data_IF_143582007805
#
_entry.id   IF_143582007805
#
_cell.length_a   1.000
_cell.length_b   1.000
_cell.length_c   1.000
_cell.angle_alpha   90.00
_cell.angle_beta   90.00
_cell.angle_gamma   90.00
#
_symmetry.space_group_name_H-M   'P 1'
#
loop_
_entity.id
_entity.type
_entity.pdbx_description
1 polymer ?
#
# COMPACT_ATOMS: atom_id res chain seq x y z
N UNK A 1 25.49 8.17 1.42
CA UNK A 1 24.37 7.38 1.53
C UNK A 1 23.03 7.72 1.96
N UNK A 2 22.94 9.02 2.33
CA UNK A 2 21.39 9.71 1.65
C UNK A 2 21.07 9.88 0.28
N UNK A 3 22.05 10.21 -0.53
CA UNK A 3 21.97 10.70 -2.25
C UNK A 3 21.87 9.29 -3.04
N UNK A 4 22.69 8.03 -2.26
CA UNK A 4 22.41 6.33 -2.99
C UNK A 4 21.00 6.30 -2.28
N UNK A 5 20.37 6.65 -1.20
CA UNK A 5 18.50 5.86 -0.91
C UNK A 5 17.63 7.14 -1.93
N UNK A 6 18.27 8.24 -2.16
CA UNK A 6 17.65 8.90 -2.66
C UNK A 6 17.30 8.58 -3.95
N UNK A 7 18.19 8.49 -4.63
CA UNK A 7 18.70 7.83 -6.18
C UNK A 7 17.75 6.35 -6.08
N UNK A 8 17.81 5.62 -5.34
CA UNK A 8 17.23 4.19 -5.29
C UNK A 8 15.49 4.88 -5.17
N UNK A 9 15.01 5.36 -4.28
CA UNK A 9 13.67 5.84 -4.46
C UNK A 9 13.19 6.64 -5.62
N UNK A 10 13.79 7.22 -5.92
CA UNK A 10 13.46 8.27 -7.30
C UNK A 10 13.26 7.07 -8.43
N UNK A 11 14.74 6.01 -8.58
CA UNK A 11 14.57 4.86 -9.65
C UNK A 11 13.25 4.21 -9.23
N UNK A 12 12.51 4.10 -7.90
CA UNK A 12 11.95 2.75 -7.83
C UNK A 12 10.15 3.65 -7.91
N UNK A 13 10.09 4.77 -8.03
CA UNK A 13 9.20 5.49 -8.33
C UNK A 13 8.96 5.78 -9.69
N UNK A 14 9.92 5.93 -10.78
CA UNK A 14 9.94 6.13 -11.81
C UNK A 14 9.73 4.47 -12.63
N UNK A 15 10.04 3.79 -11.97
CA UNK A 15 9.50 2.11 -12.30
C UNK A 15 8.18 1.43 -11.96
N UNK A 16 7.24 2.53 -11.00
CA UNK A 16 6.25 2.77 -10.37
C UNK A 16 5.06 3.77 -11.65
N UNK A 17 5.55 4.05 -11.28
CA UNK A 17 4.85 5.13 -12.80
C UNK A 17 5.05 5.54 -13.92
N UNK A 18 5.80 4.43 -14.53
CA UNK A 18 6.14 4.36 -15.91
C UNK A 18 6.91 5.84 -16.67
N UNK A 19 6.54 6.77 -15.89
CA UNK A 19 6.91 8.30 -16.35
C UNK A 19 8.75 8.37 -15.87
N UNK A 20 9.59 8.77 -16.96
CA UNK A 20 10.96 9.08 -17.33
C UNK A 20 11.24 10.22 -16.34
N UNK A 21 10.40 11.51 -17.04
CA UNK A 21 10.44 12.75 -16.52
C UNK A 21 9.91 13.16 -15.01
N UNK A 22 9.44 12.38 -14.31
CA UNK A 22 8.88 12.94 -12.95
C UNK A 22 9.38 13.25 -12.38
N UNK A 23 11.22 13.04 -12.17
CA UNK A 23 12.07 13.67 -11.19
C UNK A 23 12.27 14.86 -11.29
N UNK A 24 11.71 15.11 -12.97
CA UNK A 24 12.21 17.11 -13.50
C UNK A 24 11.04 17.75 -13.01
N UNK A 25 9.73 17.06 -12.53
CA UNK A 25 8.49 17.73 -12.22
C UNK A 25 8.47 17.44 -10.77
N UNK A 26 8.58 16.56 -10.31
CA UNK A 26 8.99 16.86 -8.36
C UNK A 26 9.48 17.82 -7.89
N UNK A 27 9.19 18.85 -7.48
CA UNK A 27 10.11 19.78 -6.06
C UNK A 27 10.30 18.70 -5.30
N UNK A 28 11.69 18.53 -4.75
CA UNK A 28 12.02 17.97 -3.46
C UNK A 28 12.54 19.02 -2.15
N UNK A 29 11.54 20.10 -2.85
CA UNK A 29 11.98 20.83 -1.22
C UNK A 29 10.50 20.12 -0.06
N UNK A 30 11.58 20.11 0.54
CA UNK A 30 10.66 19.18 1.83
C UNK A 30 8.84 19.91 2.35
N UNK A 31 8.09 20.38 1.41
CA UNK A 31 6.84 20.86 1.58
C UNK A 31 6.55 19.76 3.04
N UNK A 32 6.25 19.95 4.24
CA UNK A 32 5.64 19.06 5.17
C UNK A 32 3.80 18.94 4.81
N UNK A 33 3.70 17.67 4.18
CA UNK A 33 2.10 17.28 4.23
C UNK A 33 1.53 18.60 5.44
N UNK A 34 0.40 19.23 5.24
CA UNK A 34 -0.46 19.72 6.04
C UNK A 34 -1.06 18.62 7.33
N UNK A 35 -1.02 18.43 8.41
CA UNK A 35 -1.72 17.75 9.39
C UNK A 35 -3.55 17.59 8.87
N UNK A 36 -3.63 16.36 9.06
CA UNK A 36 -4.72 15.89 8.68
C UNK A 36 -6.16 16.61 9.77
N UNK A 37 -6.97 17.70 9.09
CA UNK A 37 -8.11 18.69 10.02
C UNK A 37 -8.54 17.11 11.07
N UNK A 38 -8.92 18.01 12.67
CA UNK A 38 -9.79 17.05 13.12
C UNK A 38 -11.36 16.57 12.25
N UNK A 39 -12.08 17.48 11.96
CA UNK A 39 -13.20 16.88 11.23
C UNK A 39 -12.95 15.75 10.30
N UNK A 40 -11.90 15.87 9.39
CA UNK A 40 -11.41 14.62 8.57
C UNK A 40 -11.40 13.34 9.49
N UNK A 41 -10.81 13.21 10.59
CA UNK A 41 -10.21 12.35 10.99
C UNK A 41 -11.34 11.42 12.05
N UNK A 42 -12.34 12.09 12.19
CA UNK A 42 -13.53 11.86 12.51
C UNK A 42 -14.42 11.40 11.95
N UNK A 43 -14.48 11.58 10.69
CA UNK A 43 -15.48 11.60 9.76
C UNK A 43 -14.95 10.66 8.51
N UNK A 44 -13.98 10.61 8.54
CA UNK A 44 -13.55 8.97 7.31
C UNK A 44 -13.57 7.66 7.85
N UNK A 45 -15.15 7.44 6.93
CA UNK A 45 -15.50 6.07 6.59
C UNK A 45 -14.02 4.98 6.21
N UNK A 46 -13.58 4.13 7.10
CA UNK A 46 -12.69 3.12 6.57
C UNK A 46 -13.16 2.34 5.22
N UNK A 47 -14.79 2.57 5.25
CA UNK A 47 -15.08 1.60 4.01
C UNK A 47 -14.95 2.52 2.70
N UNK A 48 -14.55 3.51 3.05
CA UNK A 48 -13.90 4.96 1.58
C UNK A 48 -12.19 4.46 1.17
N UNK A 49 -11.83 3.73 2.01
CA UNK A 49 -10.18 3.34 1.69
C UNK A 49 -9.91 2.49 0.81
N UNK A 50 -9.36 3.09 0.05
CA UNK A 50 -9.06 2.27 -1.29
C UNK A 50 -8.83 0.88 -1.58
N UNK A 51 -8.04 -0.14 -0.32
CA UNK A 51 -7.53 -1.29 -0.34
C UNK A 51 -8.83 -2.27 0.19
N UNK A 52 -9.98 -1.56 0.79
CA UNK A 52 -11.81 -1.79 1.44
C UNK A 52 -12.17 -1.98 -0.27
N UNK A 53 -12.34 -0.92 -0.32
CA UNK A 53 -13.27 -0.66 -2.05
C UNK A 53 -12.42 -1.85 -3.02
N UNK A 54 -11.12 -2.06 -2.77
CA UNK A 54 -10.45 -3.02 -3.68
C UNK A 54 -10.84 -4.25 -3.41
N UNK A 55 -11.02 -4.77 -1.73
CA UNK A 55 -11.63 -5.76 -1.39
C UNK A 55 -13.08 -6.21 -1.46
N UNK A 56 -13.97 -4.87 -1.54
CA UNK A 56 -15.23 -4.99 -1.49
C UNK A 56 -15.60 -5.40 -3.33
N UNK A 57 -14.88 -4.91 -4.56
CA UNK A 57 -15.05 -5.17 -5.25
C UNK A 57 -14.86 -7.15 -5.65
N UNK A 58 -13.93 -7.56 -5.37
CA UNK A 58 -13.61 -8.64 -5.29
C UNK A 58 -14.71 -9.80 -4.67
N UNK A 59 -15.38 -9.12 -3.92
CA UNK A 59 -16.37 -9.96 -2.77
C UNK A 59 -17.31 -9.66 -3.65
N UNK A 60 -17.38 -8.40 -3.97
CA UNK A 60 -19.15 -8.79 -5.28
C UNK A 60 -18.98 -9.57 -6.68
N UNK A 61 -17.67 -9.27 -7.44
CA UNK A 61 -17.33 -10.17 -8.21
C UNK A 61 -17.45 -12.33 -7.62
N UNK A 62 -16.79 -12.62 -6.59
CA UNK A 62 -17.37 -13.68 -6.10
C UNK A 62 -18.95 -14.28 -5.59
N UNK A 63 -19.65 -13.69 -5.07
CA UNK A 63 -20.83 -13.59 -4.79
C UNK A 63 -21.88 -13.66 -6.71
N UNK A 64 -21.22 -12.80 -7.33
CA UNK A 64 -21.79 -13.00 -8.91
C UNK A 64 -21.09 -14.75 -9.50
N UNK A 65 -20.04 -15.05 -8.83
CA UNK A 65 -20.08 -16.28 -9.70
C UNK A 65 -20.71 -17.32 -8.94
N UNK A 66 -20.92 -17.25 -7.46
CA UNK A 66 -21.81 -18.05 -6.90
C UNK A 66 -23.56 -18.24 -7.49
N UNK A 67 -23.80 -16.85 -7.98
CA UNK A 67 -25.21 -16.72 -8.36
C UNK A 67 -24.82 -17.33 -9.90
N UNK A 68 -24.05 -17.25 -10.34
CA UNK A 68 -23.09 -18.41 -12.10
C UNK A 68 -23.17 -19.47 -11.68
N UNK A 69 -22.85 -20.24 -10.87
CA UNK A 69 -22.37 -21.47 -10.59
C UNK A 69 -24.09 -21.84 -9.94
N UNK A 70 -24.94 -21.38 -9.04
CA UNK A 70 -25.98 -21.61 -8.85
C UNK A 70 -27.26 -21.67 -10.00
N UNK A 71 -27.02 -21.10 -11.21
CA UNK A 71 -27.90 -20.87 -12.29
C UNK A 71 -27.64 -21.89 -13.21
N UNK A 72 -26.01 -22.37 -13.52
CA UNK A 72 -25.53 -23.08 -14.08
C UNK A 72 -25.67 -24.63 -13.83
N UNK A 73 -27.48 -25.38 -13.67
CA UNK A 73 -27.20 -26.68 -12.90
C UNK A 73 -27.06 -27.60 -13.98
N UNK A 74 -26.76 -27.77 -15.30
CA UNK A 74 -26.39 -28.55 -16.22
C UNK A 74 -25.26 -27.42 -17.13
N UNK A 75 -24.56 -29.07 -17.81
CA UNK A 75 -23.75 -28.28 -18.53
C UNK A 75 -24.56 -28.38 -19.85
N UNK A 76 -24.09 -27.66 -20.84
CA UNK A 76 -24.17 -27.37 -22.14
C UNK A 76 -24.75 -28.32 -23.37
N UNK A 77 -25.97 -28.70 -23.48
CA UNK A 77 -25.64 -29.71 -24.81
C UNK A 77 -24.53 -28.91 -25.66
N UNK A 78 -24.18 -30.55 -26.07
CA UNK A 78 -22.96 -30.16 -27.44
C UNK A 78 -23.56 -30.83 -28.86
N UNK A 79 -23.27 -30.02 -29.23
CA UNK A 79 -23.69 -30.52 -31.00
C UNK A 79 -22.05 -30.60 -31.73
N UNK A 80 -22.08 -31.93 -32.52
CA UNK A 80 -20.95 -32.23 -33.12
C UNK A 80 -21.14 -32.40 -34.38
N UNK A 81 -20.47 -31.81 -35.20
CA UNK A 81 -20.83 -31.85 -36.83
C UNK A 81 -19.48 -32.31 -37.19
N UNK A 82 -19.14 -33.42 -37.90
CA UNK A 82 -18.04 -34.16 -38.24
C UNK A 82 -17.92 -34.44 -39.79
N UNK A 83 -17.05 -33.96 -40.50
CA UNK A 83 -16.89 -34.39 -42.10
C UNK A 83 -15.67 -35.44 -42.10
N UNK A 84 -15.37 -36.60 -42.26
CA UNK A 84 -14.35 -37.28 -42.22
C UNK A 84 -14.02 -37.69 -44.11
N UNK A 85 -13.13 -37.76 -44.12
CA UNK A 85 -13.10 -38.45 -45.65
C UNK A 85 -11.98 -38.85 -45.57
N UNK A 86 -12.29 -40.48 -45.68
CA UNK A 86 -11.15 -41.70 -45.47
C UNK A 86 -11.15 -42.53 -47.07
N UNK A 87 -10.10 -43.20 -47.06
CA UNK A 87 -9.43 -43.97 -47.97
C UNK A 87 -8.79 -45.13 -47.62
N UNK A 88 -9.25 -46.48 -47.79
CA UNK A 88 -9.17 -47.61 -47.08
C UNK A 88 -7.62 -48.09 -47.59
N UNK A 89 -7.41 -48.14 -49.29
CA UNK A 89 -6.11 -47.97 -49.84
C UNK A 89 -5.70 -47.64 -50.91
N UNK A 90 -4.57 -47.39 -51.04
CA UNK A 90 -4.02 -46.43 -52.53
C UNK A 90 -4.24 -47.10 -53.58
N UNK A 91 -5.43 -46.17 -54.41
CA UNK A 91 -6.28 -46.73 -55.56
C UNK A 91 -7.42 -46.76 -55.88
N UNK A 92 -8.15 -46.59 -54.21
CA UNK A 92 -9.73 -46.68 -53.85
C UNK A 92 -10.08 -45.55 -53.95
N UNK A 93 -11.59 -44.86 -54.43
CA UNK A 93 -12.28 -44.26 -54.12
C UNK A 93 -12.43 -43.61 -52.71
N UNK A 94 -12.46 -42.08 -52.46
CA UNK A 94 -12.52 -41.49 -51.23
C UNK A 94 -13.97 -42.13 -50.80
N UNK A 95 -14.38 -42.54 -49.18
CA UNK A 95 -15.88 -42.08 -48.58
C UNK A 95 -15.80 -41.26 -47.77
N UNK A 96 -16.77 -40.39 -47.70
CA UNK A 96 -17.11 -39.39 -47.30
C UNK A 96 -18.59 -39.71 -45.91
N UNK A 97 -18.07 -39.76 -44.77
CA UNK A 97 -19.13 -39.84 -44.12
C UNK A 97 -19.16 -38.35 -43.49
N UNK A 98 -20.69 -37.85 -42.66
CA UNK A 98 -21.14 -37.13 -42.08
C UNK A 98 -21.79 -37.61 -41.33
N UNK A 99 -21.08 -36.75 -40.01
CA UNK A 99 -21.52 -37.40 -38.42
C UNK A 99 -21.74 -36.41 -37.65
N UNK A 100 -23.45 -36.05 -36.99
CA UNK A 100 -24.03 -35.19 -36.60
C UNK A 100 -24.24 -35.98 -35.31
N UNK A 101 -23.54 -35.68 -34.15
CA UNK A 101 -23.86 -35.74 -32.80
C UNK A 101 -24.37 -34.67 -31.65
N UNK A 102 -25.27 -35.00 -30.95
CA UNK A 102 -25.79 -34.30 -30.18
C UNK A 102 -25.36 -35.15 -28.49
N UNK A 103 -24.83 -34.40 -28.03
CA UNK A 103 -24.81 -35.35 -26.43
C UNK A 103 -25.49 -34.49 -25.62
N UNK A 104 -26.46 -34.45 -24.75
CA UNK A 104 -26.73 -34.23 -23.97
C UNK A 104 -26.18 -34.38 -22.43
N UNK A 105 -25.97 -34.01 -21.66
CA UNK A 105 -25.44 -34.13 -19.73
C UNK A 105 -26.93 -34.52 -19.60
N UNK A 106 -27.12 -35.62 -18.96
CA UNK A 106 -28.09 -36.24 -17.79
C UNK A 106 -27.36 -36.43 -16.36
N UNK A 107 -27.82 -35.43 -15.79
CA UNK A 107 -27.40 -35.84 -14.17
C UNK A 107 -25.95 -35.22 -13.77
N UNK A 108 -26.18 -34.42 -13.07
CA UNK A 108 -25.49 -33.36 -12.46
C UNK A 108 -24.86 -32.43 -11.16
N UNK A 109 -25.96 -33.49 -10.34
CA UNK A 109 -26.32 -32.81 -8.54
C UNK A 109 -25.15 -32.50 -7.88
N UNK A 110 -24.43 -33.48 -7.94
CA UNK A 110 -22.80 -33.73 -7.04
C UNK A 110 -21.94 -32.98 -7.42
N UNK A 111 -21.61 -33.24 -8.75
CA UNK A 111 -20.74 -31.69 -9.51
C UNK A 111 -21.42 -29.93 -9.33
N UNK A 112 -22.65 -30.05 -9.83
CA UNK A 112 -23.05 -28.83 -9.60
C UNK A 112 -22.67 -28.68 -7.97
N UNK A 113 -23.26 -29.13 -7.15
CA UNK A 113 -23.05 -29.26 -5.70
C UNK A 113 -22.18 -28.78 -4.92
N UNK A 114 -20.94 -29.32 -5.32
CA UNK A 114 -19.66 -29.23 -5.22
C UNK A 114 -19.27 -27.76 -5.92
N UNK A 115 -19.57 -27.36 -6.82
CA UNK A 115 -19.20 -26.49 -7.66
C UNK A 115 -19.69 -25.01 -6.70
N UNK A 116 -21.23 -24.98 -6.85
CA UNK A 116 -21.87 -24.52 -5.82
C UNK A 116 -20.65 -23.87 -4.65
N UNK A 117 -20.55 -25.29 -3.70
CA UNK A 117 -20.00 -24.93 -2.51
C UNK A 117 -18.39 -24.26 -2.54
N UNK A 118 -18.02 -24.98 -3.43
CA UNK A 118 -16.37 -24.27 -3.59
C UNK A 118 -16.44 -22.71 -4.29
N UNK A 119 -17.41 -21.63 -4.50
CA UNK A 119 -17.98 -20.15 -4.78
C UNK A 119 -18.57 -19.82 -3.75
N UNK A 120 -19.01 -20.51 -2.83
CA UNK A 120 -19.50 -20.09 -1.50
C UNK A 120 -18.67 -19.90 -0.54
N UNK A 121 -17.61 -21.60 -0.63
CA UNK A 121 -16.11 -20.65 0.07
C UNK A 121 -15.45 -19.47 0.23
N UNK A 122 -15.22 -19.48 -1.49
CA UNK A 122 -14.33 -18.10 -1.66
C UNK A 122 -15.09 -17.17 -1.77
N UNK A 123 -16.30 -16.49 -1.53
CA UNK A 123 -17.25 -15.69 -1.25
C UNK A 123 -17.24 -15.48 0.27
N UNK A 124 -16.69 -16.13 1.33
CA UNK A 124 -17.25 -16.52 2.59
C UNK A 124 -15.33 -16.12 3.07
N UNK A 125 -14.71 -16.61 2.18
CA UNK A 125 -13.33 -16.35 2.53
C UNK A 125 -12.81 -14.62 2.55
N UNK A 126 -13.29 -14.44 1.23
CA UNK A 126 -13.39 -12.92 1.22
C UNK A 126 -14.00 -11.96 1.67
N UNK A 127 -15.26 -12.17 2.55
CA UNK A 127 -15.75 -11.85 3.67
C UNK A 127 -15.29 -11.68 4.87
N UNK A 128 -14.36 -13.10 5.14
CA UNK A 128 -13.94 -12.68 6.43
C UNK A 128 -12.48 -12.04 5.93
N UNK A 129 -11.67 -11.88 5.27
CA UNK A 129 -10.77 -11.08 4.42
C UNK A 129 -11.10 -9.84 4.48
N UNK A 130 -11.83 -9.29 4.61
CA UNK A 130 -12.32 -7.51 4.97
C UNK A 130 -12.59 -7.40 6.34
N UNK A 131 -13.07 -8.31 7.29
CA UNK A 131 -13.29 -8.33 8.35
C UNK A 131 -12.01 -7.63 9.34
N UNK A 132 -11.24 -8.57 8.77
CA UNK A 132 -9.61 -8.86 9.36
C UNK A 132 -9.14 -7.53 8.60
N UNK A 133 -9.40 -7.10 7.42
CA UNK A 133 -8.25 -6.01 6.80
C UNK A 133 -9.03 -4.98 7.83
N UNK A 134 -10.13 -4.73 7.73
CA UNK A 134 -11.15 -3.05 8.20
C UNK A 134 -10.43 -3.31 9.82
N UNK A 135 -10.19 -4.42 10.42
CA UNK A 135 -9.98 -4.27 11.70
C UNK A 135 -8.30 -3.78 12.09
N UNK A 136 -7.25 -4.38 10.92
CA UNK A 136 -6.00 -3.61 10.16
C UNK A 136 -5.78 -2.34 10.19
N UNK A 137 -7.08 -1.78 9.06
CA UNK A 137 -6.96 -0.49 9.27
C UNK A 137 -6.92 0.20 9.99
N UNK A 138 -8.18 -0.18 10.92
CA UNK A 138 -8.43 0.41 12.20
C UNK A 138 -7.45 1.03 13.30
N UNK A 139 -6.51 -0.59 13.78
CA UNK A 139 -5.09 -0.18 14.16
C UNK A 139 -4.04 0.32 13.56
N UNK A 140 -3.70 0.64 12.29
CA UNK A 140 -2.91 1.63 11.37
C UNK A 140 -3.16 2.94 12.02
N UNK A 141 -4.88 3.10 11.35
CA UNK A 141 -4.94 4.54 11.60
C UNK A 141 -4.48 4.90 13.19
N UNK A 142 -5.01 4.22 14.50
CA UNK A 142 -4.63 4.86 15.85
C UNK A 142 -3.18 4.91 16.47
N UNK A 143 -2.47 3.56 15.56
CA UNK A 143 -0.89 3.15 15.87
C UNK A 143 -0.34 4.64 14.98
N UNK A 144 -0.45 5.25 13.64
CA UNK A 144 -0.11 6.65 12.85
C UNK A 144 -0.10 7.42 13.51
N UNK A 145 -1.44 7.67 14.49
CA UNK A 145 -1.87 8.62 14.85
C UNK A 145 -0.99 8.68 16.53
N UNK A 146 -0.86 8.17 16.98
CA UNK A 146 -0.24 7.56 17.80
C UNK A 146 1.22 8.07 18.07
N UNK A 147 1.84 7.57 16.76
CA UNK A 147 3.26 7.77 16.75
C UNK A 147 3.69 9.16 15.99
N UNK A 148 1.98 9.76 15.29
CA UNK A 148 2.71 11.44 14.83
C UNK A 148 2.87 12.47 16.28
N UNK A 149 1.90 11.90 17.49
CA UNK A 149 1.39 12.65 18.69
C UNK A 149 2.90 12.82 19.85
N UNK A 150 3.39 11.44 19.40
CA UNK A 150 4.89 10.96 20.04
C UNK A 150 6.03 11.89 19.05
N UNK A 151 5.88 11.87 18.17
CA UNK A 151 7.11 12.45 17.11
C UNK A 151 6.83 13.81 16.92
N UNK A 152 5.92 14.43 17.54
CA UNK A 152 5.55 15.76 17.90
C UNK A 152 6.04 16.24 19.58
N UNK A 153 5.66 15.47 20.50
CA UNK A 153 6.50 15.53 21.36
C UNK A 153 8.26 15.83 21.11
N UNK A 154 8.55 14.38 20.83
CA UNK A 154 9.95 14.12 20.53
C UNK A 154 10.24 15.56 19.93
N UNK A 155 10.05 15.87 19.15
CA UNK A 155 10.35 17.31 18.44
C UNK A 155 10.53 19.02 19.15
N UNK A 156 9.41 18.81 20.14
CA UNK A 156 9.58 19.97 20.94
C UNK A 156 10.55 19.96 21.70
N UNK A 157 10.59 18.26 22.59
CA UNK A 157 11.93 18.45 23.21
C UNK A 157 13.55 18.15 22.49
N UNK A 158 13.72 17.64 21.31
CA UNK A 158 14.39 18.18 20.60
C UNK A 158 15.15 19.78 20.41
N UNK A 159 14.21 20.39 19.94
CA UNK A 159 14.08 21.98 19.74
C UNK A 159 14.02 22.66 21.31
N UNK A 160 13.99 22.32 22.30
CA UNK A 160 14.21 22.80 23.30
C UNK A 160 15.69 22.60 23.73
N UNK A 161 16.35 21.16 23.83
CA UNK A 161 17.54 20.58 24.11
C UNK A 161 18.06 21.65 22.98
N UNK A 162 18.32 21.85 21.43
CA UNK A 162 19.19 22.59 21.06
C UNK A 162 19.17 24.02 21.07
N UNK A 163 18.16 24.71 21.48
CA UNK A 163 18.42 25.77 22.36
C UNK A 163 18.70 26.06 23.35
N UNK A 164 18.99 25.35 24.20
CA UNK A 164 19.80 25.14 25.82
C UNK A 164 20.99 25.16 25.11
N UNK A 165 21.32 24.33 24.29
CA UNK A 165 22.88 24.04 23.76
C UNK A 165 23.16 25.01 23.18
N UNK A 166 22.86 25.89 21.74
CA UNK A 166 22.94 27.43 21.41
C UNK A 166 23.61 28.54 22.24
N UNK A 167 22.62 28.38 23.76
CA UNK A 167 22.75 29.33 24.65
C UNK A 167 23.93 28.81 25.33
N UNK A 168 24.09 27.82 25.80
CA UNK A 168 25.73 27.58 26.21
C UNK A 168 26.88 27.86 25.40
N UNK A 169 26.78 26.92 24.15
CA UNK A 169 28.31 27.64 23.58
C UNK A 169 27.90 29.11 23.54
N UNK A 170 27.30 29.65 23.29
CA UNK A 170 27.48 31.55 23.52
C UNK A 170 28.11 31.56 24.45
N UNK A 171 27.61 31.21 25.83
CA UNK A 171 28.43 31.60 26.87
C UNK A 171 29.46 31.03 27.02
N UNK A 172 30.25 30.22 26.88
CA UNK A 172 31.24 29.26 26.96
C UNK A 172 32.10 30.02 25.57
N UNK A 173 31.77 30.64 24.72
CA UNK A 173 32.64 30.90 23.52
C UNK A 173 32.87 32.49 24.04
N UNK A 174 31.98 33.23 25.50
CA UNK A 174 32.25 34.21 25.86
C UNK A 174 33.07 33.95 26.98
N UNK A 175 33.36 33.18 27.30
CA UNK A 175 34.33 32.50 28.32
C UNK A 175 35.52 32.44 27.99
N UNK A 176 35.72 31.53 26.61
CA UNK A 176 36.86 31.17 26.29
C UNK A 176 37.60 32.29 25.85
N UNK A 177 37.06 33.54 25.25
CA UNK A 177 37.40 34.94 24.92
C UNK A 177 38.31 35.60 26.13
N UNK A 178 37.40 35.25 27.50
CA UNK A 178 38.21 36.24 28.48
C UNK A 178 39.39 35.24 29.17
N UNK A 179 39.31 33.95 28.48
CA UNK A 179 40.71 33.15 28.68
C UNK A 179 40.06 32.61 30.24
N UNK A 180 38.85 32.39 30.87
CA UNK A 180 38.22 31.81 31.90
C UNK A 180 38.09 30.52 31.21
N UNK A 181 38.12 29.73 30.25
CA UNK A 181 37.56 28.64 29.92
C UNK A 181 38.75 28.45 28.54
N UNK A 182 38.99 26.41 28.47
CA UNK A 182 39.98 26.16 27.66
C UNK A 182 38.96 25.42 26.61
N UNK A 183 39.99 25.48 25.57
CA UNK A 183 40.12 25.42 24.14
C UNK A 183 39.09 23.47 23.89
N UNK A 184 39.65 22.94 24.78
CA UNK A 184 39.03 21.33 24.86
C UNK A 184 37.55 21.91 25.13
N UNK A 185 36.79 22.50 26.55
CA UNK A 185 36.11 22.49 26.73
C UNK A 185 34.90 23.38 25.87
N UNK A 186 35.28 24.37 25.19
CA UNK A 186 34.91 25.07 24.24
C UNK A 186 34.50 24.28 22.88
N UNK A 187 35.56 23.15 22.31
CA UNK A 187 35.27 22.30 21.42
C UNK A 187 33.91 21.33 22.12
N UNK A 188 33.85 20.82 22.87
CA UNK A 188 33.16 20.02 23.37
C UNK A 188 31.70 20.53 23.53
N UNK A 189 31.44 21.86 23.70
CA UNK A 189 30.18 22.07 24.00
C UNK A 189 29.74 22.65 22.23
N UNK A 190 30.89 23.15 21.57
CA UNK A 190 30.55 23.49 20.05
C UNK A 190 29.70 22.15 19.57
N UNK A 191 30.48 20.93 20.15
CA UNK A 191 30.16 19.57 19.20
C UNK A 191 28.99 19.41 19.89
N UNK A 192 28.65 19.46 21.17
CA UNK A 192 27.59 19.33 21.54
C UNK A 192 26.29 19.56 21.10
N UNK A 193 26.13 21.31 20.57
CA UNK A 193 25.64 22.35 20.32
C UNK A 193 25.22 21.29 18.59
N UNK A 194 26.05 21.32 17.96
CA UNK A 194 25.69 20.64 16.99
C UNK A 194 25.08 19.46 16.76
N UNK A 195 25.40 18.63 17.26
CA UNK A 195 24.55 17.67 17.94
C UNK A 195 23.02 17.49 18.25
N UNK A 196 22.52 18.58 19.21
CA UNK A 196 21.53 19.22 19.68
C UNK A 196 20.90 19.33 18.24
N UNK A 197 21.38 20.30 17.43
CA UNK A 197 21.02 21.06 16.41
C UNK A 197 20.99 19.94 15.66
N UNK A 198 21.66 19.06 15.30
CA UNK A 198 21.23 17.68 14.37
C UNK A 198 20.12 16.87 14.47
N UNK A 199 19.76 16.95 15.80
CA UNK A 199 18.89 15.59 16.19
C UNK A 199 17.25 16.51 16.08
N UNK A 200 17.23 17.73 16.22
CA UNK A 200 16.46 18.80 16.51
C UNK A 200 15.77 18.72 14.42
N UNK A 201 16.57 18.94 13.72
CA UNK A 201 16.36 18.53 11.93
C UNK A 201 15.90 17.51 12.15
N UNK A 202 16.53 16.07 12.47
CA UNK A 202 16.05 14.99 12.66
C UNK A 202 14.52 14.67 12.70
N UNK A 203 14.19 15.04 13.98
CA UNK A 203 13.21 15.30 14.75
C UNK A 203 12.23 15.93 13.89
N UNK A 204 12.25 16.77 13.58
CA UNK A 204 11.25 17.64 12.50
C UNK A 204 10.52 16.84 11.15
N UNK A 205 12.33 16.51 10.38
CA UNK A 205 11.92 15.28 9.42
C UNK A 205 10.90 13.85 9.61
N UNK A 206 11.35 13.59 11.25
CA UNK A 206 10.13 12.14 11.68
C UNK A 206 9.00 12.95 11.83
N UNK A 207 9.00 13.67 12.26
CA UNK A 207 7.50 14.23 12.10
C UNK A 207 6.83 14.49 10.87
N UNK A 208 7.46 14.82 9.96
CA UNK A 208 7.01 15.24 8.53
C UNK A 208 6.61 13.75 8.32
N UNK A 209 7.45 12.93 8.09
CA UNK A 209 7.13 11.17 7.53
C UNK A 209 5.92 10.48 8.69
N UNK A 210 5.85 10.87 9.53
CA UNK A 210 4.47 10.74 10.42
C UNK A 210 3.42 10.89 10.40
N UNK A 211 3.35 12.44 10.14
CA UNK A 211 2.30 13.01 9.21
C UNK A 211 1.81 12.26 8.07
N UNK A 212 2.50 11.99 7.23
CA UNK A 212 2.41 11.53 5.84
C UNK A 212 2.00 10.12 6.17
N UNK A 213 2.46 9.65 6.84
CA UNK A 213 2.22 8.00 7.14
C UNK A 213 0.73 7.77 7.50
N UNK A 214 0.45 8.84 8.51
CA UNK A 214 -1.15 9.27 9.10
C UNK A 214 -1.82 9.61 8.32
N UNK A 215 -1.30 10.35 7.31
CA UNK A 215 -2.62 10.79 6.25
C UNK A 215 -2.66 9.52 5.09
N UNK A 216 -2.08 8.85 5.02
CA UNK A 216 -2.27 7.16 4.12
C UNK A 216 -2.72 6.71 5.16
N UNK A 217 -2.96 6.00 5.98
CA UNK A 217 -3.88 5.68 7.08
C UNK A 217 -4.82 5.89 6.83
N UNK A 218 -5.43 7.25 6.71
CA UNK A 218 -6.71 7.90 6.98
C UNK A 218 -7.25 7.55 5.10
N UNK A 219 -6.16 6.77 4.06
CA UNK A 219 -6.48 7.38 2.33
C UNK A 219 -6.92 8.55 1.90
N UNK A 220 -6.13 9.30 2.66
CA UNK A 220 -6.27 10.56 1.94
C UNK A 220 -4.63 10.55 0.92
N UNK A 221 -5.02 10.80 0.04
CA UNK A 221 -3.95 11.60 -1.01
C UNK A 221 -2.90 12.69 -0.73
N UNK A 222 -1.78 12.45 -1.51
CA UNK A 222 -0.46 13.31 -0.95
C UNK A 222 -1.06 14.88 -1.19
N UNK A 223 -0.55 15.75 -0.90
CA UNK A 223 -0.82 17.15 -1.11
C UNK A 223 0.51 18.03 -1.53
#
# INVERSE_FOLDING_TARGET
QAESTLTAALQHLRALTAMPDLVAAIDITPAAEPEPPASVTQTVDLDSHAEMQALKDRAAVAEGTVALAAAQTRASPELTIAATRDRGTYGESYQQTFTVGVRIPFGSGARHDARVAAARAEAVELQAQMALERARLASERESARARTDAARAQLAAAERRALLARESRGFFDKSFRLGESDLPTRLRIEAEAADAERQAVRARIELAAAISAWRQALGLLPQ
#
